data_IF_052262468263
#
_entry.id   IF_052262468263
#
_cell.length_a   1.000
_cell.length_b   1.000
_cell.length_c   1.000
_cell.angle_alpha   90.00
_cell.angle_beta   90.00
_cell.angle_gamma   90.00
#
_symmetry.space_group_name_H-M   'P 1'
#
loop_
_entity.id
_entity.type
_entity.pdbx_description
1 polymer ?
#
# COMPACT_ATOMS: atom_id res chain seq x y z
N UNK A 1 -2.52 7.24 4.82
CA UNK A 1 -3.99 6.56 5.44
C UNK A 1 -5.22 6.37 3.98
N UNK A 2 -5.66 5.57 4.33
CA UNK A 2 -6.80 5.40 3.48
C UNK A 2 -7.78 4.50 4.00
N UNK A 3 -9.10 4.51 3.26
CA UNK A 3 -10.27 3.41 3.82
C UNK A 3 -9.69 2.05 3.59
N UNK A 4 -10.08 1.26 4.74
CA UNK A 4 -10.45 -0.05 4.81
C UNK A 4 -11.58 -1.10 4.11
N UNK A 5 -11.00 -0.61 2.10
CA UNK A 5 -12.38 -1.74 1.43
C UNK A 5 -11.51 -1.69 0.01
N UNK A 6 -12.06 -2.85 -0.46
CA UNK A 6 -11.65 -3.18 -1.61
C UNK A 6 -10.45 -3.45 -1.56
N UNK A 7 -8.92 -3.68 -2.69
CA UNK A 7 -8.22 -3.34 -2.82
C UNK A 7 -6.89 -2.82 -1.96
N UNK A 8 -7.39 -1.61 -1.29
CA UNK A 8 -6.53 -0.87 -0.58
C UNK A 8 -6.01 -1.53 0.75
N UNK A 9 -6.72 -2.18 1.31
CA UNK A 9 -5.78 -3.31 2.44
C UNK A 9 -4.40 -3.61 2.11
N UNK A 10 -4.47 -4.96 0.58
CA UNK A 10 -3.64 -5.17 -0.32
C UNK A 10 -2.31 -4.36 -0.41
N UNK A 11 -2.71 -3.13 -0.39
CA UNK A 11 -1.80 -1.97 -1.13
C UNK A 11 -0.58 -1.11 0.14
N UNK A 12 -1.53 -1.76 1.18
CA UNK A 12 -0.61 -1.14 2.39
C UNK A 12 0.69 -1.91 2.84
N UNK A 13 1.78 -1.09 3.43
CA UNK A 13 3.12 -1.92 3.67
C UNK A 13 2.99 -2.74 5.48
N UNK A 14 3.62 -3.90 5.56
CA UNK A 14 3.14 -4.93 6.49
C UNK A 14 3.79 -3.88 7.46
N UNK A 15 2.94 -3.69 8.81
CA UNK A 15 3.35 -2.72 9.90
C UNK A 15 2.26 -1.35 10.05
N UNK A 16 2.23 -1.37 8.75
CA UNK A 16 1.30 -0.08 9.21
C UNK A 16 -0.23 -0.05 8.90
N UNK A 17 -0.92 -0.77 9.16
CA UNK A 17 -2.57 -1.16 9.20
C UNK A 17 -3.06 -0.34 10.24
N UNK A 18 -2.55 0.40 11.05
CA UNK A 18 -2.76 1.26 12.14
C UNK A 18 -3.64 2.74 10.99
N UNK A 19 -3.02 2.94 9.80
CA UNK A 19 -3.58 3.92 9.09
C UNK A 19 -4.41 3.23 7.88
N UNK A 20 -4.79 2.12 8.14
CA UNK A 20 -6.35 2.39 7.47
C UNK A 20 -7.34 2.10 8.29
N UNK A 21 -8.27 2.98 7.93
CA UNK A 21 -9.34 3.96 8.57
C UNK A 21 -10.84 3.50 8.10
N UNK A 22 -11.88 3.25 8.88
CA UNK A 22 -13.12 2.90 8.76
C UNK A 22 -14.33 4.28 8.73
N UNK A 23 -14.08 5.37 9.43
CA UNK A 23 -14.69 5.71 9.22
C UNK A 23 -13.83 7.86 8.97
N UNK A 24 -15.14 8.79 9.17
CA UNK A 24 -14.42 9.91 8.93
C UNK A 24 -13.59 10.50 9.99
N UNK A 25 -13.94 10.16 11.49
CA UNK A 25 -13.44 10.55 12.84
C UNK A 25 -12.40 9.61 12.80
N UNK A 26 -11.83 8.17 12.39
CA UNK A 26 -10.52 7.64 12.68
C UNK A 26 -9.50 8.01 11.36
N UNK A 27 -10.14 8.75 10.47
CA UNK A 27 -9.03 9.67 9.46
C UNK A 27 -8.63 10.36 9.72
N UNK A 28 -9.69 11.90 10.32
CA UNK A 28 -8.89 13.09 11.07
C UNK A 28 -8.33 12.66 12.04
N UNK A 29 -8.67 12.08 13.27
CA UNK A 29 -8.03 11.48 14.29
C UNK A 29 -6.09 11.21 13.66
N UNK A 30 -6.23 9.97 13.07
CA UNK A 30 -4.95 9.45 12.26
C UNK A 30 -4.48 10.47 11.21
N UNK A 31 -4.82 11.48 10.78
CA UNK A 31 -4.24 12.65 9.73
C UNK A 31 -3.39 13.27 10.86
N UNK A 32 -3.58 14.11 11.51
CA UNK A 32 -3.34 14.96 12.84
C UNK A 32 -2.44 14.27 13.57
N UNK A 33 -2.08 12.71 14.04
CA UNK A 33 -1.15 11.98 14.46
C UNK A 33 -0.19 11.92 13.65
N UNK A 34 -0.61 11.95 12.42
CA UNK A 34 0.75 11.91 11.46
C UNK A 34 1.33 13.04 10.83
N UNK A 35 0.46 13.87 11.30
CA UNK A 35 1.12 15.38 10.90
C UNK A 35 2.08 15.75 12.27
N UNK A 36 1.76 15.58 13.21
CA UNK A 36 2.91 15.39 14.79
C UNK A 36 3.92 14.58 14.72
N UNK A 37 3.94 13.40 14.14
CA UNK A 37 5.39 12.38 14.06
C UNK A 37 5.54 12.27 13.06
N UNK A 38 6.59 13.22 12.44
CA UNK A 38 7.31 13.15 11.07
C UNK A 38 8.27 11.94 11.11
N UNK A 39 8.39 11.53 11.82
CA UNK A 39 9.39 10.23 11.71
C UNK A 39 8.80 9.05 11.20
N UNK A 40 7.57 8.88 12.39
CA UNK A 40 6.45 7.71 11.41
C UNK A 40 6.11 8.10 9.85
N UNK A 41 5.62 9.01 9.90
CA UNK A 41 5.24 9.52 8.63
C UNK A 41 6.54 9.10 7.40
N UNK A 42 7.75 9.57 7.92
CA UNK A 42 8.44 9.30 7.18
C UNK A 42 8.98 7.68 6.65
N UNK A 43 9.02 6.84 7.99
CA UNK A 43 9.12 5.43 7.87
C UNK A 43 7.61 4.84 6.79
N UNK A 44 6.48 5.35 6.75
CA UNK A 44 5.72 5.05 6.63
C UNK A 44 5.70 5.15 4.81
N UNK A 45 6.45 6.17 4.62
CA UNK A 45 6.02 6.42 3.23
C UNK A 45 7.70 5.71 2.36
N UNK A 46 8.52 5.27 3.41
CA UNK A 46 9.55 5.03 2.79
C UNK A 46 9.23 3.53 2.23
N UNK A 47 8.31 2.54 3.87
CA UNK A 47 7.49 1.35 3.78
C UNK A 47 6.98 0.93 2.42
N UNK A 48 5.63 1.98 2.01
CA UNK A 48 4.73 2.03 0.86
C UNK A 48 6.03 2.30 -0.21
N UNK A 49 6.90 3.26 -0.56
CA UNK A 49 7.35 3.31 -1.67
C UNK A 49 8.39 1.32 -1.77
N UNK A 50 8.85 0.97 -1.02
CA UNK A 50 9.24 -0.15 -0.81
C UNK A 50 8.48 -1.11 -1.59
N UNK A 51 7.29 -0.71 -0.95
CA UNK A 51 5.84 -1.48 -1.10
C UNK A 51 5.89 -1.68 -2.56
N UNK A 52 5.24 -0.77 -3.10
CA UNK A 52 5.04 -0.48 -4.42
C UNK A 52 5.91 -1.00 -5.15
N UNK A 53 7.29 -0.98 -5.52
CA UNK A 53 8.45 -1.09 -6.11
C UNK A 53 8.75 -3.01 -5.84
N UNK A 54 8.21 -3.65 -5.03
CA UNK A 54 8.28 -5.09 -5.09
C UNK A 54 7.14 -5.45 -6.01
N UNK A 55 5.86 -4.78 -5.64
CA UNK A 55 4.54 -5.44 -6.13
C UNK A 55 4.02 -4.67 -7.14
N UNK A 56 4.02 -3.76 -7.13
CA UNK A 56 2.62 -2.68 -7.99
C UNK A 56 3.54 -1.91 -9.12
N UNK A 57 4.52 -2.22 -9.79
CA UNK A 57 5.20 -1.43 -10.59
C UNK A 57 4.94 -2.24 -11.73
N UNK A 58 5.10 -1.77 -13.39
CA UNK A 58 4.46 -1.83 -14.36
C UNK A 58 5.22 -2.87 -15.12
N UNK A 59 6.44 -3.18 -14.68
CA UNK A 59 7.15 -4.14 -15.24
C UNK A 59 7.17 -5.45 -14.19
N UNK A 60 6.81 -5.56 -13.42
CA UNK A 60 6.42 -6.75 -12.65
C UNK A 60 5.34 -7.32 -13.18
N UNK A 61 4.36 -6.45 -13.38
CA UNK A 61 3.21 -6.84 -13.84
C UNK A 61 3.26 -7.37 -15.49
N UNK A 62 4.08 -6.87 -16.09
CA UNK A 62 4.13 -7.90 -17.68
C UNK A 62 5.06 -8.78 -17.71
N UNK A 63 5.79 -9.20 -16.71
CA UNK A 63 6.49 -10.17 -16.52
C UNK A 63 5.50 -11.63 -16.09
N UNK A 64 4.50 -10.95 -15.44
CA UNK A 64 3.02 -11.93 -14.45
C UNK A 64 2.97 -12.08 -15.68
N UNK A 65 1.81 -11.45 -17.01
CA UNK A 65 1.16 -11.47 -17.88
C UNK A 65 2.33 -12.57 -18.57
N UNK A 66 3.22 -11.69 -18.94
CA UNK A 66 4.17 -12.80 -19.83
C UNK A 66 3.77 -14.60 -19.05
N UNK A 67 4.76 -14.99 -18.26
CA UNK A 67 4.22 -16.05 -17.61
C UNK A 67 2.94 -16.73 -17.66
N UNK A 68 2.09 -15.80 -17.42
CA UNK A 68 0.66 -16.70 -17.25
C UNK A 68 0.23 -17.17 -19.00
N UNK A 69 0.67 -15.93 -19.74
CA UNK A 69 0.63 -16.28 -21.16
C UNK A 69 1.40 -17.73 -21.61
N UNK A 70 2.55 -17.59 -21.42
CA UNK A 70 3.45 -19.43 -21.58
C UNK A 70 2.36 -20.46 -20.52
N UNK A 71 1.93 -20.09 -19.77
CA UNK A 71 1.10 -21.37 -18.94
C UNK A 71 0.00 -21.96 -19.98
N UNK A 72 -0.61 -20.63 -20.28
CA UNK A 72 -1.93 -21.28 -20.89
C UNK A 72 -1.20 -21.13 -22.35
N UNK A 73 -0.39 -21.24 -23.28
CA UNK A 73 -0.60 -21.15 -24.51
C UNK A 73 0.94 -22.45 -24.78
N UNK A 74 1.52 -22.66 -23.72
CA UNK A 74 3.05 -23.87 -23.74
C UNK A 74 2.22 -25.00 -23.13
#
# INVERSE_FOLDING_TARGET
MAGQAGGIPMQYPEGFEANLVQSIESCAERFIHLLHHPGERGSFGRAGREHVRKNFLLPRLVCDELRLIKQLVG
#
